data_IF_728826301480
#
_entry.id   IF_728826301480
#
_cell.length_a   1.000
_cell.length_b   1.000
_cell.length_c   1.000
_cell.angle_alpha   90.00
_cell.angle_beta   90.00
_cell.angle_gamma   90.00
#
_symmetry.space_group_name_H-M   'P 1'
#
loop_
_entity.id
_entity.type
_entity.pdbx_description
1 polymer ?
#
# COMPACT_ATOMS: atom_id res chain seq x y z
N UNK A 1 -21.63 1.62 11.33
CA UNK A 1 -20.36 2.22 12.15
C UNK A 1 -20.20 1.35 13.01
N UNK A 2 -19.31 0.44 13.29
CA UNK A 2 -19.11 0.08 14.91
C UNK A 2 -18.09 0.89 15.86
N UNK A 3 -17.90 0.90 16.91
CA UNK A 3 -16.83 1.85 17.98
C UNK A 3 -16.13 0.53 18.23
N UNK A 4 -15.01 0.37 18.62
CA UNK A 4 -14.18 -0.59 19.41
C UNK A 4 -13.25 -0.22 19.93
N UNK A 5 -12.34 -1.13 21.49
CA UNK A 5 -12.08 -0.81 22.11
C UNK A 5 -10.38 0.13 21.53
N UNK A 6 -9.36 0.75 22.22
CA UNK A 6 -8.44 1.59 21.63
C UNK A 6 -8.85 2.47 20.95
N UNK A 7 -9.87 2.88 20.60
CA UNK A 7 -10.52 4.29 20.25
C UNK A 7 -10.40 3.89 18.17
N UNK A 8 -10.46 2.54 17.98
CA UNK A 8 -10.66 1.96 16.51
C UNK A 8 -12.19 2.36 16.35
N UNK A 9 -12.66 2.12 15.31
CA UNK A 9 -13.68 2.68 14.16
C UNK A 9 -13.48 1.92 13.55
N UNK A 10 -14.32 0.64 13.65
CA UNK A 10 -14.65 -0.19 11.93
C UNK A 10 -16.44 0.33 10.92
N UNK A 11 -16.22 0.71 9.50
CA UNK A 11 -17.16 1.05 8.74
C UNK A 11 -17.17 0.09 7.65
N UNK A 12 -18.58 0.09 7.51
CA UNK A 12 -19.02 -1.25 6.85
C UNK A 12 -20.04 -0.30 5.49
N UNK A 13 -19.63 -0.24 4.20
CA UNK A 13 -20.95 0.43 3.42
C UNK A 13 -20.84 -0.97 2.49
N UNK A 14 -22.10 -0.06 1.43
CA UNK A 14 -22.72 -0.78 0.38
C UNK A 14 -23.56 -2.58 0.68
N UNK A 15 -23.77 -1.98 1.75
CA UNK A 15 -24.79 -3.34 2.55
C UNK A 15 -26.04 -3.23 2.25
N UNK A 16 -26.97 -3.60 1.85
CA UNK A 16 -28.19 -4.43 1.56
C UNK A 16 -29.11 -3.54 3.14
N UNK A 17 -29.72 -2.39 2.18
CA UNK A 17 -30.63 -1.79 3.68
C UNK A 17 -31.89 -2.50 4.15
N UNK A 18 -32.18 -3.30 3.14
CA UNK A 18 -33.54 -4.16 3.43
C UNK A 18 -32.74 -5.40 4.42
N UNK A 19 -31.26 -5.79 4.38
CA UNK A 19 -31.24 -6.85 5.18
C UNK A 19 -30.22 -6.35 6.67
N UNK A 20 -30.37 -4.50 6.72
CA UNK A 20 -29.94 -4.09 7.65
C UNK A 20 -30.69 -4.95 9.09
N UNK A 21 -30.09 -5.56 10.10
CA UNK A 21 -30.97 -6.34 11.26
C UNK A 21 -31.99 -4.96 12.05
N UNK A 22 -32.98 -5.56 11.98
CA UNK A 22 -33.91 -4.53 12.98
C UNK A 22 -33.42 -4.27 14.63
N UNK A 23 -33.78 -3.38 14.69
CA UNK A 23 -33.31 -2.73 16.19
C UNK A 23 -31.61 -2.74 16.22
N UNK A 24 -30.81 -2.37 15.39
CA UNK A 24 -29.33 -2.78 15.56
C UNK A 24 -28.51 -1.53 15.86
N UNK A 25 -29.24 -0.14 15.58
CA UNK A 25 -29.10 1.15 16.10
C UNK A 25 -29.12 1.11 17.53
N UNK A 26 -30.55 0.17 17.83
CA UNK A 26 -30.96 0.40 19.62
C UNK A 26 -30.37 -0.39 20.14
N UNK A 27 -28.87 -1.44 19.58
CA UNK A 27 -28.06 -2.48 20.23
C UNK A 27 -26.67 -1.35 21.14
N UNK A 28 -26.61 -1.01 22.28
CA UNK A 28 -25.33 -0.82 22.57
C UNK A 28 -24.05 -1.39 21.91
N UNK A 29 -24.43 -2.64 22.17
CA UNK A 29 -23.07 -3.78 22.31
C UNK A 29 -23.51 -5.09 21.54
N UNK A 30 -22.59 -5.05 20.47
CA UNK A 30 -22.72 -6.29 19.13
C UNK A 30 -21.88 -7.61 19.84
N UNK A 31 -21.89 -8.52 19.48
CA UNK A 31 -21.17 -10.15 19.73
C UNK A 31 -20.08 -9.86 18.62
N UNK A 32 -19.12 -10.87 18.91
CA UNK A 32 -18.32 -10.97 17.87
C UNK A 32 -18.86 -12.36 17.03
N UNK A 33 -18.89 -12.43 16.00
CA UNK A 33 -19.67 -13.29 14.80
C UNK A 33 -21.23 -12.96 14.50
N UNK A 34 -21.49 -11.67 15.44
CA UNK A 34 -23.09 -11.34 15.01
C UNK A 34 -23.20 -10.62 13.62
N UNK A 35 -24.37 -11.38 12.78
CA UNK A 35 -25.03 -10.86 11.87
C UNK A 35 -25.19 -9.40 11.68
N UNK A 36 -24.86 -8.26 10.94
CA UNK A 36 -25.27 -7.18 11.12
C UNK A 36 -25.85 -6.40 9.66
N UNK A 37 -25.81 -7.10 8.84
CA UNK A 37 -26.70 -6.99 7.46
C UNK A 37 -25.73 -8.35 6.23
N UNK A 38 -26.32 -8.09 4.93
CA UNK A 38 -26.02 -8.69 4.00
C UNK A 38 -25.15 -7.89 2.89
N UNK A 39 -24.79 -8.08 2.59
CA UNK A 39 -23.49 -7.18 1.25
C UNK A 39 -24.71 -7.25 0.32
N UNK A 40 -24.44 -5.27 -0.40
CA UNK A 40 -25.41 -4.50 -1.65
C UNK A 40 -24.72 -4.28 -2.12
N UNK A 41 -25.36 -3.50 -2.98
CA UNK A 41 -24.95 -2.06 -4.21
C UNK A 41 -25.37 -1.08 -3.48
N UNK A 42 -25.91 -0.58 -2.72
CA UNK A 42 -26.35 0.78 -2.11
C UNK A 42 -25.38 1.48 -2.40
N UNK A 43 -24.18 1.79 -2.59
CA UNK A 43 -22.78 2.31 -2.81
C UNK A 43 -23.36 3.68 -4.60
N UNK A 44 -22.40 4.29 -4.62
CA UNK A 44 -22.17 5.13 -5.62
C UNK A 44 -22.22 3.88 -7.03
N UNK A 45 -20.68 2.78 -6.76
CA UNK A 45 -20.53 1.54 -7.75
C UNK A 45 -21.71 1.11 -8.08
N UNK A 46 -22.54 1.42 -9.57
CA UNK A 46 -23.44 0.27 -9.75
C UNK A 46 -23.16 -0.77 -10.42
N UNK A 47 -22.74 -2.13 -9.24
CA UNK A 47 -21.78 -3.47 -9.59
C UNK A 47 -22.15 -4.36 -9.11
N UNK A 48 -21.49 -5.51 -8.75
CA UNK A 48 -21.76 -6.62 -8.27
C UNK A 48 -21.61 -6.34 -6.66
N UNK A 49 -22.86 -6.49 -5.72
CA UNK A 49 -22.54 -6.70 -4.70
C UNK A 49 -21.64 -6.85 -3.96
N UNK A 50 -20.76 -6.24 -2.90
CA UNK A 50 -19.48 -6.15 -2.61
C UNK A 50 -20.21 -5.07 -1.07
N UNK A 51 -18.98 -5.58 0.10
CA UNK A 51 -18.46 -4.66 1.13
C UNK A 51 -17.54 -4.11 1.06
N UNK A 52 -17.64 -2.87 1.07
CA UNK A 52 -16.58 -1.90 1.81
C UNK A 52 -16.25 -1.96 3.08
N UNK A 53 -15.08 -2.08 3.38
CA UNK A 53 -14.84 -2.09 4.35
C UNK A 53 -13.40 -1.02 5.37
N UNK A 54 -13.74 -0.49 5.76
CA UNK A 54 -12.05 0.40 6.50
C UNK A 54 -12.41 -0.21 7.86
N UNK A 55 -11.35 0.30 8.62
CA UNK A 55 -11.19 0.44 10.06
C UNK A 55 -10.01 1.79 10.24
N UNK A 56 -10.89 2.70 11.27
CA UNK A 56 -9.98 4.09 11.37
C UNK A 56 -9.42 3.84 13.28
N UNK A 57 -8.17 4.38 12.84
CA UNK A 57 -7.56 5.40 14.15
C UNK A 57 -7.95 5.89 14.57
N UNK A 58 -8.74 6.62 15.59
CA UNK A 58 -9.42 7.84 16.04
C UNK A 58 -8.15 8.26 16.73
N UNK A 59 -7.05 8.48 17.72
CA UNK A 59 -6.17 8.99 18.03
C UNK A 59 -5.36 9.27 16.86
N UNK A 60 -4.78 8.27 16.01
CA UNK A 60 -3.79 8.77 14.79
C UNK A 60 -4.52 9.58 14.05
N UNK A 61 -5.97 9.50 13.46
CA UNK A 61 -6.49 10.12 12.47
C UNK A 61 -6.47 9.52 11.24
N UNK A 62 -6.36 8.34 11.19
CA UNK A 62 -5.58 7.51 9.96
C UNK A 62 -6.69 6.21 9.33
N UNK A 63 -6.66 5.53 8.25
CA UNK A 63 -7.64 4.52 7.99
C UNK A 63 -6.05 3.35 8.40
N UNK A 64 -6.27 2.12 8.72
CA UNK A 64 -5.90 1.08 8.86
C UNK A 64 -5.91 0.39 7.67
N UNK A 65 -5.59 -0.49 6.82
CA UNK A 65 -5.26 -1.65 6.19
C UNK A 65 -6.11 -2.93 6.47
N UNK A 66 -6.92 -2.95 6.58
CA UNK A 66 -7.78 -4.36 7.29
C UNK A 66 -7.40 -5.40 7.44
N UNK A 67 -6.18 -5.62 6.25
CA UNK A 67 -5.97 -7.09 5.72
C UNK A 67 -4.65 -7.17 7.61
N UNK A 68 -4.20 -6.52 7.77
CA UNK A 68 -3.29 -6.22 8.71
C UNK A 68 -3.84 -6.42 10.40
N UNK A 69 -4.78 -6.55 10.61
CA UNK A 69 -5.64 -6.74 11.74
C UNK A 69 -6.99 -8.19 11.44
N UNK A 70 -7.26 -8.27 10.33
CA UNK A 70 -8.00 -9.24 9.86
C UNK A 70 -7.34 -10.71 10.34
N UNK A 71 -8.19 -12.05 10.09
CA UNK A 71 -6.94 -13.50 9.82
C UNK A 71 -6.78 -13.59 8.27
N UNK A 72 -5.68 -13.59 8.03
CA UNK A 72 -4.83 -13.98 6.80
C UNK A 72 -5.10 -14.71 5.83
N UNK A 73 -6.11 -14.70 4.79
CA UNK A 73 -6.34 -15.31 3.71
C UNK A 73 -5.29 -16.44 3.41
N UNK A 74 -5.34 -17.48 3.39
CA UNK A 74 -4.68 -18.70 2.79
C UNK A 74 -3.87 -18.30 1.47
N UNK A 75 -4.57 -18.24 0.77
CA UNK A 75 -3.83 -17.71 -0.72
C UNK A 75 -4.10 -15.98 -0.92
N UNK A 76 -2.89 -15.25 -0.74
CA UNK A 76 -2.49 -14.03 -1.83
C UNK A 76 -1.78 -14.02 -3.28
N UNK A 77 -2.33 -13.10 -3.85
CA UNK A 77 -1.78 -13.26 -5.29
C UNK A 77 -0.25 -13.18 -5.28
N UNK A 78 0.36 -13.67 -5.87
CA UNK A 78 2.02 -13.64 -5.63
C UNK A 78 2.35 -12.19 -6.77
N UNK A 79 3.44 -11.84 -5.87
CA UNK A 79 3.97 -10.31 -6.30
C UNK A 79 4.99 -10.72 -7.46
N UNK A 80 5.28 -10.20 -8.72
CA UNK A 80 6.22 -10.66 -9.77
C UNK A 80 6.60 -8.99 -9.64
N UNK A 81 8.10 -8.97 -9.26
CA UNK A 81 8.96 -7.82 -9.39
C UNK A 81 9.40 -8.03 -11.01
N UNK A 82 8.92 -7.17 -11.80
CA UNK A 82 8.84 -6.70 -13.17
C UNK A 82 9.17 -5.70 -13.46
N UNK A 83 10.21 -4.78 -14.57
CA UNK A 83 9.78 -3.88 -14.95
C UNK A 83 10.25 -2.44 -14.08
N UNK A 84 11.66 -2.74 -13.72
CA UNK A 84 12.21 -2.08 -12.66
C UNK A 84 12.85 -1.04 -13.31
N UNK A 85 12.33 0.64 -13.26
CA UNK A 85 12.58 1.94 -13.93
C UNK A 85 13.31 2.81 -12.82
N UNK A 86 14.42 3.48 -13.17
CA UNK A 86 14.58 4.60 -12.03
C UNK A 86 14.56 5.51 -12.55
N UNK A 87 14.03 7.03 -11.74
CA UNK A 87 13.58 7.89 -12.30
C UNK A 87 14.69 8.69 -11.42
N UNK A 88 14.85 9.87 -12.62
CA UNK A 88 16.07 10.65 -11.84
C UNK A 88 15.44 12.44 -11.22
N UNK A 89 16.00 12.78 -10.78
CA UNK A 89 15.24 14.38 -10.86
C UNK A 89 14.88 14.73 -11.98
N UNK A 90 15.16 14.65 -12.98
CA UNK A 90 14.84 15.39 -14.12
C UNK A 90 13.81 14.81 -15.25
N UNK A 91 13.37 13.40 -14.39
CA UNK A 91 12.13 13.31 -14.70
C UNK A 91 12.80 11.75 -15.65
N UNK A 92 13.99 11.79 -16.31
CA UNK A 92 14.35 10.73 -17.00
C UNK A 92 14.39 9.36 -16.63
N UNK A 93 13.91 8.22 -17.06
CA UNK A 93 13.27 6.92 -16.43
C UNK A 93 14.70 6.11 -17.46
N UNK A 94 14.92 5.24 -16.67
CA UNK A 94 16.32 4.08 -17.46
C UNK A 94 15.41 2.54 -16.96
N UNK A 95 15.64 2.08 -17.86
CA UNK A 95 15.32 0.56 -17.39
C UNK A 95 16.74 -0.25 -16.78
N UNK A 96 16.56 -1.18 -15.70
CA UNK A 96 17.58 -1.22 -15.19
C UNK A 96 18.31 -2.53 -16.00
N UNK A 97 17.54 -2.87 -16.56
CA UNK A 97 18.41 -4.08 -17.19
C UNK A 97 19.11 -4.10 -18.69
N UNK A 98 18.58 -2.53 -19.16
CA UNK A 98 19.17 -2.09 -20.42
C UNK A 98 20.57 -1.01 -19.72
N UNK A 99 20.32 -0.48 -18.50
CA UNK A 99 21.21 0.37 -18.09
C UNK A 99 22.07 0.09 -16.93
N UNK A 100 23.58 0.24 -16.83
CA UNK A 100 24.14 -0.31 -16.12
C UNK A 100 24.87 0.97 -14.87
N UNK A 101 24.86 2.15 -16.00
CA UNK A 101 25.86 3.21 -15.25
C UNK A 101 24.66 4.97 -15.29
N UNK A 102 24.76 5.57 -14.14
CA UNK A 102 23.96 6.26 -13.46
C UNK A 102 24.75 7.17 -13.10
N UNK A 103 24.49 8.53 -13.80
CA UNK A 103 25.15 9.90 -13.17
C UNK A 103 24.42 9.67 -11.52
N UNK A 104 25.30 10.63 -11.00
CA UNK A 104 24.76 10.71 -9.19
C UNK A 104 23.83 11.62 -9.32
N UNK A 105 22.79 11.30 -7.90
CA UNK A 105 22.09 12.22 -7.92
C UNK A 105 20.27 11.49 -6.91
N UNK A 106 19.64 12.11 -6.97
CA UNK A 106 18.61 11.81 -6.52
C UNK A 106 17.30 10.51 -7.40
N UNK A 107 17.19 9.51 -7.07
CA UNK A 107 16.40 8.41 -8.17
C UNK A 107 15.13 7.85 -7.32
N UNK A 108 14.43 8.15 -7.83
CA UNK A 108 12.72 7.27 -7.52
C UNK A 108 13.02 5.63 -7.94
N UNK A 109 12.43 4.67 -7.89
CA UNK A 109 12.55 3.39 -8.34
C UNK A 109 11.34 2.57 -7.95
N UNK A 110 11.01 2.28 -9.24
CA UNK A 110 9.63 2.31 -9.77
C UNK A 110 9.38 0.58 -10.02
N UNK A 111 8.43 -0.03 -9.99
CA UNK A 111 8.24 -1.03 -10.32
C UNK A 111 7.00 -1.26 -11.26
N UNK A 112 6.76 -2.52 -12.71
CA UNK A 112 5.20 -2.83 -12.85
C UNK A 112 4.35 -3.00 -11.73
N UNK A 113 3.38 -2.00 -11.77
CA UNK A 113 2.02 -2.09 -10.98
C UNK A 113 1.65 -3.00 -11.12
N UNK A 114 1.40 -3.69 -10.02
CA UNK A 114 -0.03 -5.01 -9.70
C UNK A 114 -1.47 -4.78 -9.95
N UNK A 115 -2.48 -4.75 -10.78
CA UNK A 115 -3.42 -3.99 -10.37
C UNK A 115 -4.57 -4.71 -9.97
N UNK A 116 -4.07 -5.64 -9.28
CA UNK A 116 -4.92 -6.40 -8.40
C UNK A 116 -4.67 -6.69 -7.29
N UNK A 117 -3.24 -6.56 -6.81
CA UNK A 117 -2.63 -6.68 -6.00
C UNK A 117 -1.84 -5.52 -5.06
N UNK A 118 -2.03 -5.38 -4.03
CA UNK A 118 -0.90 -3.85 -3.34
C UNK A 118 0.21 -4.64 -2.62
N UNK A 119 1.56 -4.06 -2.20
CA UNK A 119 2.33 -4.77 -1.07
C UNK A 119 2.29 -4.39 0.10
N UNK A 120 2.37 -5.22 1.25
CA UNK A 120 2.43 -5.22 2.55
C UNK A 120 3.70 -3.74 2.40
N UNK A 121 4.69 -3.82 2.16
CA UNK A 121 5.71 -3.34 2.49
C UNK A 121 6.69 -3.56 0.76
N UNK A 122 7.39 -2.32 1.07
CA UNK A 122 8.52 -2.21 -0.23
C UNK A 122 10.06 -1.42 0.80
N UNK A 123 10.92 -2.10 0.70
CA UNK A 123 12.43 -1.73 0.64
C UNK A 123 13.31 -1.43 -0.27
N UNK A 124 14.06 -0.47 -0.05
CA UNK A 124 15.18 0.24 -1.05
C UNK A 124 16.54 -0.16 -0.29
N UNK A 125 17.56 -0.89 -0.96
CA UNK A 125 18.82 -0.73 -0.06
C UNK A 125 19.99 -0.25 -1.36
N UNK A 126 20.38 0.25 -0.57
CA UNK A 126 22.28 0.24 -1.35
C UNK A 126 23.16 -0.41 -0.40
N UNK A 127 23.58 -1.21 -1.50
CA UNK A 127 25.22 -2.00 -0.09
C UNK A 127 24.53 -2.55 0.88
N UNK A 128 23.32 -3.07 1.12
CA UNK A 128 22.85 -3.85 2.24
C UNK A 128 21.85 -2.90 3.32
N UNK A 129 22.43 -1.80 3.20
CA UNK A 129 21.79 0.16 4.05
C UNK A 129 20.56 0.05 3.75
N UNK A 130 19.53 0.08 4.44
CA UNK A 130 17.84 0.13 4.09
C UNK A 130 18.11 1.89 3.42
N UNK A 131 17.99 2.43 2.99
CA UNK A 131 17.89 4.06 2.26
C UNK A 131 16.36 4.27 2.50
N UNK A 132 15.49 3.45 2.19
CA UNK A 132 14.31 3.62 1.91
C UNK A 132 13.22 2.48 2.26
N UNK A 133 12.03 2.63 2.85
CA UNK A 133 10.74 2.02 3.17
C UNK A 133 9.65 2.36 3.13
N UNK A 134 8.57 1.99 2.37
CA UNK A 134 7.17 1.90 2.07
C UNK A 134 6.21 1.28 2.44
N UNK A 135 5.44 1.51 3.98
CA UNK A 135 4.19 0.41 4.26
C UNK A 135 3.28 0.94 3.94
N UNK A 136 2.55 0.07 3.00
CA UNK A 136 1.16 -0.14 2.63
C UNK A 136 0.01 -0.30 3.86
N UNK A 137 0.24 0.18 4.92
CA UNK A 137 -0.81 -0.36 6.20
C UNK A 137 -1.36 1.15 6.60
N UNK A 138 -0.88 1.67 6.75
CA UNK A 138 -1.76 2.94 7.25
C UNK A 138 -1.56 4.54 6.53
N UNK A 139 -2.81 4.84 6.46
CA UNK A 139 -3.52 5.74 5.43
C UNK A 139 -3.78 7.30 6.48
N UNK A 140 -2.72 8.17 6.14
CA UNK A 140 -3.15 9.58 6.96
C UNK A 140 -4.21 10.20 5.74
N UNK A 141 -4.62 11.20 6.12
CA UNK A 141 -5.35 12.72 5.59
C UNK A 141 -4.82 13.89 6.32
N UNK A 142 -3.97 14.86 5.21
CA UNK A 142 -3.33 16.00 5.41
C UNK A 142 -4.00 16.59 4.11
N UNK A 143 -4.79 18.21 4.46
CA UNK A 143 -5.22 19.71 3.61
C UNK A 143 -5.83 18.93 2.64
N UNK A 144 -6.54 17.96 2.62
CA UNK A 144 -7.49 17.01 1.97
C UNK A 144 -7.01 16.05 1.14
N UNK A 145 -5.41 16.13 0.97
CA UNK A 145 -4.97 14.98 0.46
C UNK A 145 -4.39 13.84 1.34
N UNK A 146 -4.56 12.57 0.88
CA UNK A 146 -3.95 10.80 1.17
C UNK A 146 -3.02 10.96 1.32
N UNK A 147 -2.24 10.39 1.95
CA UNK A 147 -0.87 10.04 2.10
C UNK A 147 -0.56 8.31 2.86
N UNK A 148 0.41 7.67 2.43
CA UNK A 148 1.06 6.58 3.80
C UNK A 148 1.60 7.20 4.67
N UNK A 149 1.60 7.03 5.94
CA UNK A 149 2.18 7.34 7.20
C UNK A 149 3.39 6.55 7.26
N UNK A 150 4.55 6.88 6.93
CA UNK A 150 6.10 6.35 7.14
C UNK A 150 7.27 7.28 7.98
N UNK A 151 8.51 7.13 7.50
CA UNK A 151 9.14 8.04 7.58
C UNK A 151 9.28 9.27 6.73
N UNK A 152 8.57 8.96 5.15
CA UNK A 152 8.14 9.93 4.48
C UNK A 152 6.82 10.16 4.22
N UNK A 153 6.24 10.99 3.86
CA UNK A 153 4.84 11.03 3.31
C UNK A 153 5.64 10.69 1.91
N UNK A 154 4.02 9.29 1.15
CA UNK A 154 4.31 9.48 0.05
C UNK A 154 2.51 9.46 0.23
N UNK A 155 2.10 10.55 -1.18
CA UNK A 155 0.94 10.65 -1.75
C UNK A 155 0.43 9.49 -2.96
N UNK A 156 -0.92 9.39 -3.10
CA UNK A 156 -1.24 8.63 -4.16
C UNK A 156 -0.71 8.69 -5.68
N UNK A 157 -0.46 10.40 -6.00
CA UNK A 157 0.66 10.71 -7.37
C UNK A 157 1.89 10.28 -7.19
N UNK A 158 2.56 10.42 -5.94
CA UNK A 158 3.75 9.93 -6.31
C UNK A 158 4.05 8.61 -5.83
N UNK A 159 3.00 7.69 -5.45
CA UNK A 159 3.42 6.36 -4.90
C UNK A 159 2.75 5.73 -6.82
N UNK A 160 1.50 6.05 -7.76
CA UNK A 160 1.23 6.29 -8.67
C UNK A 160 1.20 6.97 -9.66
N UNK A 161 2.30 7.34 -10.72
CA UNK A 161 2.51 8.34 -10.97
C UNK A 161 1.61 8.36 -12.53
N UNK A 162 1.07 7.00 -12.63
CA UNK A 162 0.70 6.08 -13.62
C UNK A 162 -0.05 5.00 -13.66
N UNK A 163 -1.40 4.53 -14.41
CA UNK A 163 -1.64 3.82 -14.49
C UNK A 163 -0.47 2.02 -13.94
N UNK A 164 0.55 2.16 -14.65
CA UNK A 164 1.10 1.08 -15.03
C UNK A 164 2.54 0.72 -14.05
N UNK A 165 3.40 1.60 -13.37
CA UNK A 165 4.15 2.08 -12.18
C UNK A 165 3.16 2.14 -10.70
N UNK A 166 4.43 1.72 -9.80
CA UNK A 166 4.60 1.61 -8.56
C UNK A 166 5.67 2.05 -8.04
N UNK A 167 5.69 3.14 -7.01
CA UNK A 167 7.11 3.56 -6.69
C UNK A 167 7.18 2.50 -5.32
N UNK A 168 8.94 1.99 -5.06
CA UNK A 168 9.48 1.18 -4.73
C UNK A 168 10.00 1.86 -2.97
N UNK A 169 10.25 2.69 -3.85
CA UNK A 169 11.04 3.77 -2.87
C UNK A 169 12.11 5.27 -3.43
N UNK A 170 12.84 5.83 -2.49
CA UNK A 170 13.61 6.77 -3.43
C UNK A 170 14.82 6.42 -2.74
N UNK A 171 16.26 6.47 -3.26
CA UNK A 171 17.78 6.39 -3.28
C UNK A 171 18.53 7.69 -3.32
N UNK A 172 20.08 8.17 -3.18
CA UNK A 172 20.88 8.88 -3.22
C UNK A 172 22.03 8.15 -3.75
N UNK A 173 21.84 7.88 -4.81
CA UNK A 173 23.28 7.56 -5.79
C UNK A 173 24.79 8.45 -5.64
N UNK A 174 25.32 7.58 -4.94
CA UNK A 174 26.61 8.26 -4.94
C UNK A 174 27.98 7.73 -5.41
N UNK A 175 28.91 8.52 -6.38
CA UNK A 175 29.83 7.82 -7.00
C UNK A 175 30.50 6.83 -6.86
N UNK A 176 30.54 5.96 -7.58
CA UNK A 176 31.24 4.24 -7.11
C UNK A 176 30.31 3.33 -8.05
N UNK A 177 30.96 1.80 -7.38
CA UNK A 177 29.55 0.68 -7.94
C UNK A 177 29.28 0.77 -6.46
N UNK A 178 28.29 -0.09 -6.47
CA UNK A 178 26.89 -0.15 -5.80
C UNK A 178 26.05 -1.20 -6.04
N UNK A 179 25.49 -1.79 -4.90
CA UNK A 179 24.26 -3.19 -5.27
C UNK A 179 23.14 -2.13 -4.69
N UNK A 180 22.15 -2.04 -5.49
CA UNK A 180 20.84 -1.99 -5.27
C UNK A 180 20.37 -3.17 -4.74
N UNK A 181 19.56 -3.42 -3.67
CA UNK A 181 18.84 -4.42 -3.89
C UNK A 181 17.30 -3.49 -3.23
N UNK A 182 16.45 -4.11 -3.92
CA UNK A 182 14.96 -4.10 -3.93
C UNK A 182 14.18 -5.76 -3.30
N UNK A 183 13.31 -4.93 -2.25
CA UNK A 183 12.39 -6.32 -1.86
C UNK A 183 11.16 -5.79 -1.46
N UNK A 184 10.20 -6.38 -2.13
CA UNK A 184 8.65 -6.53 -2.18
C UNK A 184 7.83 -7.70 -0.78
N UNK A 185 7.43 -6.96 0.27
CA UNK A 185 6.48 -7.96 0.58
C UNK A 185 5.05 -7.96 0.71
N UNK A 186 4.09 -9.35 0.73
CA UNK A 186 3.33 -9.37 0.85
C UNK A 186 2.59 -9.94 2.08
N UNK A 187 1.37 -9.53 2.73
CA UNK A 187 0.71 -9.53 3.54
C UNK A 187 0.50 -10.41 4.95
N UNK A 188 1.38 -12.03 4.03
CA UNK A 188 1.32 -13.09 4.38
C UNK A 188 2.83 -13.68 4.88
N UNK A 189 3.49 -12.17 4.43
CA UNK A 189 5.15 -12.54 5.37
C UNK A 189 6.03 -13.25 4.63
N UNK A 190 5.34 -13.61 2.82
CA UNK A 190 6.07 -13.91 1.52
C UNK A 190 6.76 -12.93 1.07
N UNK A 191 8.28 -12.95 1.04
CA UNK A 191 9.27 -11.55 0.47
C UNK A 191 9.45 -12.42 -0.98
N UNK A 192 10.03 -11.59 -2.21
CA UNK A 192 10.35 -11.38 -3.50
C UNK A 192 11.47 -10.07 -3.29
N UNK A 193 12.55 -10.83 -3.72
CA UNK A 193 14.16 -10.02 -3.66
C UNK A 193 14.87 -9.88 -5.40
N UNK A 194 15.33 -9.02 -5.06
CA UNK A 194 16.16 -8.86 -6.80
C UNK A 194 17.15 -7.88 -6.06
N UNK A 195 18.50 -7.93 -7.02
CA UNK A 195 19.46 -7.49 -7.01
C UNK A 195 20.44 -6.59 -7.80
N UNK A 196 21.04 -5.71 -7.66
CA UNK A 196 21.49 -5.15 -9.24
C UNK A 196 22.74 -4.15 -9.01
N UNK A 197 23.74 -4.98 -9.70
CA UNK A 197 25.24 -4.17 -9.58
C UNK A 197 24.80 -3.09 -10.90
N UNK A 198 24.96 -1.50 -9.91
CA UNK A 198 25.06 -0.57 -10.96
C UNK A 198 26.14 0.17 -10.67
N UNK A 199 26.64 0.91 -11.39
CA UNK A 199 27.99 1.98 -11.82
C UNK A 199 27.38 3.55 -11.75
N UNK A 200 28.44 4.48 -10.76
CA UNK A 200 27.31 5.68 -10.30
C UNK A 200 28.92 6.85 -10.69
N UNK A 201 28.39 7.78 -11.72
CA UNK A 201 29.51 8.46 -11.91
C UNK A 201 29.14 10.25 -11.44
#
# INVERSE_FOLDING_TARGET
ILCHDDDLISVYANLDGESVEENIEDKSILKEGQVIAQTGNSGWQETRSNLEFQIIDLQKSAAINPKILLPRAENEIEFTMTGIMLQNKDGKLFDIRENKVYPSGLYKVFQTRNKIAAPYKTTVTINGVVVDEIAFDTVGQENGKLYLIGKKKYDSVSLYPDENLLLLGEMMLTPGRSTLGLTVQNYLGKIKQQNYVISIY
#
